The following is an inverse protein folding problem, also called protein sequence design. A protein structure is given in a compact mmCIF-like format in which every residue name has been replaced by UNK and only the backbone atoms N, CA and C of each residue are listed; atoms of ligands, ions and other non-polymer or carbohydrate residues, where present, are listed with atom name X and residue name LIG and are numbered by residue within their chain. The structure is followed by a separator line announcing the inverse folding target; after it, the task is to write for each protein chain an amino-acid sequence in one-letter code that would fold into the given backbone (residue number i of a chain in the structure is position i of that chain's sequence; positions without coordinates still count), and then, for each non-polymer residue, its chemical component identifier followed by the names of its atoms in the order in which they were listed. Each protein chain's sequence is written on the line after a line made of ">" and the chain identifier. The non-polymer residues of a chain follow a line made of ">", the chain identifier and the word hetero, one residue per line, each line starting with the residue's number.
data_IF_283543861717
#
_entry.id   IF_283543861717
#
_cell.length_a   1.000
_cell.length_b   1.000
_cell.length_c   1.000
_cell.angle_alpha   90.00
_cell.angle_beta   90.00
_cell.angle_gamma   90.00
#
_symmetry.space_group_name_H-M   'P 1'
#
loop_
_entity.id
_entity.type
_entity.pdbx_description
1 polymer ?
#
# COMPACT_ATOMS: atom_id res chain seq x y z
N UNK A 1 -9.90 11.70 -4.77
CA UNK A 1 -9.67 11.82 -3.08
C UNK A 1 -8.30 10.37 -2.70
N UNK A 2 -7.38 10.65 -2.19
CA UNK A 2 -6.56 10.08 -2.06
C UNK A 2 -7.60 9.03 -0.55
N UNK A 3 -7.39 7.95 -0.75
CA UNK A 3 -7.94 6.83 0.51
C UNK A 3 -6.62 7.27 2.09
N UNK A 4 -7.28 7.57 3.57
CA UNK A 4 -6.59 7.98 4.13
C UNK A 4 -5.95 7.02 4.43
N UNK A 5 -4.56 7.40 5.45
CA UNK A 5 -3.64 6.84 6.39
C UNK A 5 -4.34 6.24 7.09
N UNK A 6 -3.65 5.19 7.51
CA UNK A 6 -4.41 4.09 9.44
C UNK A 6 -4.68 5.15 10.27
N UNK A 7 -3.55 6.38 10.33
CA UNK A 7 -3.72 7.29 11.53
C UNK A 7 -4.89 7.86 11.21
N UNK A 8 -5.13 8.63 9.88
CA UNK A 8 -6.63 9.46 9.78
C UNK A 8 -7.69 8.58 9.80
N UNK A 9 -7.71 7.37 9.59
CA UNK A 9 -8.83 6.37 9.32
C UNK A 9 -9.74 6.20 11.36
N UNK A 10 -8.14 5.73 11.95
CA UNK A 10 -8.05 5.23 13.39
C UNK A 10 -8.43 6.78 14.37
N UNK A 11 -7.98 8.25 13.84
CA UNK A 11 -8.61 9.23 14.46
C UNK A 11 -9.98 9.51 14.05
N UNK A 12 -10.93 9.12 13.01
CA UNK A 12 -11.76 9.40 12.54
C UNK A 12 -12.80 8.48 12.76
N UNK A 13 -12.51 6.80 13.43
CA UNK A 13 -13.34 6.26 13.70
C UNK A 13 -13.31 5.59 15.27
N UNK A 14 -12.32 6.43 15.94
CA UNK A 14 -12.50 6.42 17.22
C UNK A 14 -12.39 7.48 18.45
N UNK A 15 -12.86 7.95 18.96
CA UNK A 15 -12.76 9.21 19.76
C UNK A 15 -11.49 8.85 20.91
N UNK A 16 -11.60 8.12 21.48
CA UNK A 16 -10.02 7.98 22.35
C UNK A 16 -8.85 7.87 21.88
N UNK A 17 -8.50 7.40 20.32
CA UNK A 17 -7.79 7.22 19.87
C UNK A 17 -7.33 8.94 19.09
N UNK A 18 -8.63 9.84 18.56
CA UNK A 18 -8.43 10.89 18.08
C UNK A 18 -8.15 11.31 19.30
N UNK A 19 -8.43 11.60 20.58
CA UNK A 19 -7.99 12.38 21.65
C UNK A 19 -6.52 12.21 22.29
N UNK A 20 -5.96 11.34 22.80
CA UNK A 20 -4.73 10.90 22.53
C UNK A 20 -3.81 11.57 21.45
N UNK A 21 -3.99 11.24 20.12
CA UNK A 21 -3.31 11.87 18.84
C UNK A 21 -3.01 13.06 19.52
N UNK A 22 -4.50 13.87 19.61
CA UNK A 22 -4.40 15.56 19.44
C UNK A 22 -3.60 15.93 20.84
N UNK A 23 -3.82 15.24 21.98
CA UNK A 23 -3.07 15.22 22.96
C UNK A 23 -1.59 15.61 22.79
N UNK A 24 -0.98 13.88 22.62
CA UNK A 24 0.18 13.92 22.61
C UNK A 24 0.56 14.72 21.33
N UNK A 25 -0.31 15.47 20.34
CA UNK A 25 0.56 16.23 19.38
C UNK A 25 1.01 15.31 18.01
N UNK A 26 0.52 13.95 18.25
CA UNK A 26 0.82 12.99 17.01
C UNK A 26 0.80 13.30 15.40
N UNK A 27 0.11 14.65 15.59
CA UNK A 27 -0.19 15.13 14.19
C UNK A 27 0.87 15.57 13.58
N UNK A 28 1.93 16.27 14.23
CA UNK A 28 2.76 17.46 13.81
C UNK A 28 4.09 16.52 13.23
N UNK A 29 4.29 17.02 12.03
CA UNK A 29 5.47 16.34 11.31
C UNK A 29 7.12 16.44 12.58
N UNK A 30 7.66 17.71 13.15
CA UNK A 30 8.52 17.37 14.33
C UNK A 30 8.17 16.56 14.74
N UNK A 31 7.13 16.15 15.52
CA UNK A 31 6.80 15.10 16.85
C UNK A 31 6.53 14.19 16.12
N UNK A 32 6.30 13.56 14.70
CA UNK A 32 6.65 11.89 14.10
C UNK A 32 7.68 11.83 14.03
N UNK A 33 8.91 12.84 13.21
CA UNK A 33 10.13 12.62 12.80
C UNK A 33 11.40 12.68 14.15
N UNK A 34 10.60 12.99 15.47
CA UNK A 34 11.44 13.05 16.65
C UNK A 34 11.02 11.45 17.45
N UNK A 35 10.16 11.08 17.34
CA UNK A 35 9.49 9.52 17.95
C UNK A 35 10.09 8.59 17.10
N UNK A 36 10.05 8.48 15.39
CA UNK A 36 10.76 7.80 14.43
C UNK A 36 12.18 7.71 14.59
N UNK A 37 13.04 8.75 15.21
CA UNK A 37 14.46 8.72 15.31
C UNK A 37 14.23 8.29 16.81
N UNK A 38 13.65 8.43 17.94
CA UNK A 38 14.13 8.12 19.13
C UNK A 38 13.59 5.82 18.96
N UNK A 39 12.78 5.49 18.24
CA UNK A 39 12.58 4.07 17.84
C UNK A 39 13.84 3.53 17.28
N UNK A 40 14.30 4.39 15.97
CA UNK A 40 15.21 4.19 14.96
C UNK A 40 16.91 3.27 16.16
N UNK A 41 16.66 4.46 16.94
CA UNK A 41 17.60 4.16 18.41
C UNK A 41 17.61 3.33 19.34
N UNK A 42 16.17 2.46 19.39
CA UNK A 42 16.00 1.47 20.01
C UNK A 42 15.24 1.88 21.75
N UNK A 43 14.73 3.43 21.51
CA UNK A 43 13.95 3.80 22.52
C UNK A 43 12.41 4.14 22.49
N UNK A 44 11.80 3.53 23.52
CA UNK A 44 10.25 3.73 23.37
C UNK A 44 9.82 4.90 24.40
N UNK A 45 9.48 6.14 23.24
CA UNK A 45 9.08 6.91 24.07
C UNK A 45 7.70 7.08 24.70
N UNK A 46 7.66 8.13 26.24
CA UNK A 46 6.18 8.26 26.96
C UNK A 46 5.12 7.84 25.92
N UNK A 47 5.34 8.89 24.76
CA UNK A 47 3.82 9.13 23.39
C UNK A 47 3.81 7.59 23.31
N UNK A 48 4.86 6.56 23.03
CA UNK A 48 4.38 5.29 22.38
C UNK A 48 3.86 4.60 23.15
N UNK A 49 4.61 4.62 24.71
CA UNK A 49 3.98 3.30 25.42
C UNK A 49 2.48 4.37 26.05
N UNK A 50 2.24 5.67 26.00
CA UNK A 50 0.64 5.92 25.99
C UNK A 50 -0.32 5.47 24.95
N UNK A 51 0.28 4.96 23.43
CA UNK A 51 -0.21 4.06 22.75
C UNK A 51 -0.66 3.56 23.02
N UNK A 52 -0.01 2.45 23.83
CA UNK A 52 0.08 0.70 24.28
C UNK A 52 -0.93 0.73 24.99
N UNK A 53 -1.80 1.87 25.51
CA UNK A 53 -2.55 2.04 26.57
C UNK A 53 -3.95 1.92 25.69
N UNK A 54 -3.83 1.90 24.05
CA UNK A 54 -4.87 1.79 23.12
C UNK A 54 -5.25 0.87 22.30
N UNK A 55 -4.24 -0.37 22.85
CA UNK A 55 -3.41 -1.18 21.76
C UNK A 55 -4.52 -2.23 21.41
N UNK A 56 -5.83 -2.95 22.28
CA UNK A 56 -6.85 -3.16 21.67
C UNK A 56 -7.45 -2.54 20.47
N UNK A 57 -7.95 -1.03 21.00
CA UNK A 57 -8.46 -0.34 20.03
C UNK A 57 -7.99 -0.29 18.31
N UNK A 58 -6.74 0.04 18.74
CA UNK A 58 -5.70 0.46 17.64
C UNK A 58 -5.83 -0.90 16.73
N UNK A 59 -5.73 -2.10 17.30
CA UNK A 59 -5.45 -3.52 16.60
C UNK A 59 -6.83 -4.12 16.50
N UNK A 60 -8.08 -3.54 16.61
CA UNK A 60 -9.29 -3.61 16.13
C UNK A 60 -9.12 -2.97 14.42
N UNK A 61 -9.41 -1.80 14.69
CA UNK A 61 -9.10 -0.72 13.44
C UNK A 61 -8.05 -1.07 12.54
N UNK A 62 -7.26 -1.81 13.03
CA UNK A 62 -6.25 -2.37 12.15
C UNK A 62 -6.94 -3.33 11.17
N UNK A 63 -7.08 -4.58 12.08
CA UNK A 63 -8.34 -5.36 10.97
C UNK A 63 -9.33 -4.89 10.42
N UNK A 64 -9.93 -3.86 11.01
CA UNK A 64 -10.74 -3.35 9.55
C UNK A 64 -10.03 -2.57 8.94
N UNK A 65 -8.96 -2.04 8.75
CA UNK A 65 -8.63 -0.91 7.81
C UNK A 65 -7.70 -2.68 6.39
N UNK A 66 -7.19 -3.71 7.06
CA UNK A 66 -7.04 -4.31 6.49
C UNK A 66 -8.15 -5.03 5.46
N UNK A 67 -8.92 -4.72 4.96
CA UNK A 67 -10.64 -5.55 4.66
C UNK A 67 -10.66 -4.29 4.13
N UNK A 68 -10.16 -2.83 4.79
CA UNK A 68 -11.92 -1.91 4.10
C UNK A 68 -10.46 -0.54 3.44
N UNK A 69 -9.25 -0.58 3.62
CA UNK A 69 -8.30 0.34 3.84
C UNK A 69 -8.72 1.70 3.77
N UNK A 70 -8.41 2.63 2.97
CA UNK A 70 -8.75 3.83 3.89
C UNK A 70 -10.08 4.92 2.70
N UNK A 71 -10.53 4.07 1.78
CA UNK A 71 -11.17 4.61 0.72
C UNK A 71 -12.60 4.80 1.60
N UNK A 72 -12.96 6.56 2.12
CA UNK A 72 -14.32 6.78 2.43
C UNK A 72 -15.68 5.90 2.20
N UNK A 73 -16.00 5.82 1.23
CA UNK A 73 -17.22 5.20 0.83
C UNK A 73 -16.80 3.86 1.12
N UNK A 74 -16.11 2.80 1.09
CA UNK A 74 -15.67 1.79 1.17
C UNK A 74 -16.13 1.23 3.04
N UNK A 75 -15.01 2.43 3.64
CA UNK A 75 -15.39 2.11 5.02
C UNK A 75 -16.73 2.46 5.60
N UNK A 76 -17.89 3.20 5.09
CA UNK A 76 -19.01 3.53 5.50
C UNK A 76 -20.18 2.67 5.30
N UNK A 77 -19.71 1.99 4.29
CA UNK A 77 -20.53 0.52 3.55
C UNK A 77 -19.88 -0.61 4.85
N UNK A 78 -19.25 -1.01 4.94
CA UNK A 78 -18.40 -1.89 5.97
C UNK A 78 -19.00 -2.01 7.30
N UNK A 79 -18.72 -0.25 8.03
CA UNK A 79 -19.39 0.18 8.75
C UNK A 79 -20.70 -0.39 9.25
N UNK A 80 -21.69 -0.06 8.14
CA UNK A 80 -22.92 0.00 8.18
C UNK A 80 -23.47 -1.81 7.96
N UNK A 81 -22.73 -2.29 7.01
CA UNK A 81 -23.12 -3.60 6.68
C UNK A 81 -22.36 -4.79 7.65
N UNK A 82 -21.03 -4.51 7.81
CA UNK A 82 -20.13 -5.75 8.40
C UNK A 82 -19.84 -6.26 7.38
N UNK A 83 -20.20 -5.85 5.83
CA UNK A 83 -19.81 -6.38 4.37
C UNK A 83 -19.37 -5.52 3.79
N UNK A 84 -19.16 -5.23 2.66
CA UNK A 84 -18.67 -4.42 1.25
C UNK A 84 -19.23 -5.10 0.60
N UNK A 85 -20.44 -4.62 -0.41
CA UNK A 85 -21.18 -5.32 -1.49
C UNK A 85 -20.47 -5.30 -2.78
N UNK A 86 -20.62 -6.26 -3.51
CA UNK A 86 -19.79 -6.80 -4.85
C UNK A 86 -19.81 -5.24 -5.60
N UNK A 87 -21.08 -4.87 -5.70
CA UNK A 87 -21.26 -3.08 -6.46
C UNK A 87 -20.23 -1.91 -6.11
N UNK A 88 -20.12 -1.91 -5.19
CA UNK A 88 -18.98 -1.37 -4.29
C UNK A 88 -17.34 -1.77 -4.96
N UNK A 89 -16.99 -2.40 -4.84
CA UNK A 89 -15.88 -2.91 -5.60
C UNK A 89 -16.00 -3.09 -6.81
N UNK A 90 -16.53 -3.66 -7.70
CA UNK A 90 -17.15 -3.33 -9.28
C UNK A 90 -16.61 -2.10 -9.55
N UNK A 91 -17.24 -1.06 -8.87
CA UNK A 91 -17.03 0.65 -9.05
C UNK A 91 -15.77 0.89 -9.42
N UNK A 92 -14.84 0.39 -8.64
CA UNK A 92 -13.82 1.00 -8.31
C UNK A 92 -12.94 0.26 -9.70
N UNK A 93 -13.30 -1.07 -10.04
CA UNK A 93 -12.25 -1.92 -10.92
C UNK A 93 -12.84 -1.05 -12.14
N UNK A 94 -14.05 -0.50 -12.25
CA UNK A 94 -14.65 -0.05 -13.84
C UNK A 94 -13.73 1.61 -13.72
N UNK A 95 -13.39 1.81 -12.81
CA UNK A 95 -12.67 2.94 -13.06
C UNK A 95 -11.34 2.26 -13.02
N UNK A 96 -10.59 1.94 -12.91
CA UNK A 96 -9.27 1.25 -13.28
C UNK A 96 -9.42 1.01 -14.91
N UNK A 97 -10.20 -0.14 -15.00
CA UNK A 97 -10.87 -0.25 -16.44
C UNK A 97 -10.73 0.66 -17.19
N UNK A 98 -11.54 1.80 -17.00
CA UNK A 98 -11.96 3.22 -18.26
C UNK A 98 -10.80 3.76 -18.09
N UNK A 99 -9.88 3.92 -16.97
CA UNK A 99 -8.29 4.50 -17.20
C UNK A 99 -7.82 4.28 -18.15
N UNK A 100 -7.10 2.81 -17.83
CA UNK A 100 -6.90 1.88 -19.11
C UNK A 100 -7.03 2.15 -20.38
N UNK A 101 -7.86 1.84 -20.39
CA UNK A 101 -8.71 1.74 -21.70
C UNK A 101 -8.69 3.28 -22.80
N UNK A 102 -8.69 4.71 -21.56
CA UNK A 102 -8.19 5.59 -22.34
C UNK A 102 -6.82 5.79 -22.69
N UNK A 103 -6.00 5.20 -22.48
CA UNK A 103 -4.55 4.90 -22.58
C UNK A 103 -4.44 4.01 -24.05
N UNK A 104 -5.76 2.83 -24.42
CA UNK A 104 -5.53 2.27 -25.25
C UNK A 104 -5.09 1.04 -25.43
N UNK A 105 -5.09 0.91 -23.80
CA UNK A 105 -4.16 -0.61 -22.74
C UNK A 105 -5.30 -1.83 -23.10
N UNK A 106 -5.12 -3.16 -23.53
CA UNK A 106 -5.88 -4.52 -23.10
C UNK A 106 -5.99 -4.95 -22.10
N UNK A 107 -7.55 -5.16 -21.39
CA UNK A 107 -8.07 -5.65 -20.43
C UNK A 107 -7.59 -6.98 -19.83
N UNK A 108 -7.25 -7.81 -21.17
CA UNK A 108 -6.62 -9.11 -20.99
C UNK A 108 -5.16 -8.77 -20.75
N UNK A 109 -4.32 -8.81 -20.97
CA UNK A 109 -3.71 -7.93 -20.68
C UNK A 109 -3.06 -7.44 -19.23
N UNK A 110 -3.78 -6.34 -18.53
CA UNK A 110 -4.39 -5.80 -17.57
C UNK A 110 -4.37 -7.19 -16.48
N UNK A 111 -5.21 -8.16 -16.59
CA UNK A 111 -5.56 -9.31 -15.57
C UNK A 111 -4.25 -9.93 -15.61
N UNK A 112 -3.60 -10.31 -16.38
CA UNK A 112 -2.55 -10.97 -16.61
C UNK A 112 -1.16 -10.27 -16.00
N UNK A 113 -1.07 -9.23 -15.32
CA UNK A 113 -0.32 -8.21 -15.05
C UNK A 113 -0.64 -7.82 -13.43
N UNK A 114 -2.14 -7.83 -13.19
CA UNK A 114 -2.36 -8.00 -11.90
C UNK A 114 -1.96 -9.40 -11.47
N UNK A 115 -2.57 -10.20 -12.07
CA UNK A 115 -2.49 -11.77 -11.21
C UNK A 115 -0.75 -11.88 -10.67
N UNK A 116 0.28 -11.60 -11.96
CA UNK A 116 1.50 -11.51 -11.77
C UNK A 116 2.11 -10.42 -10.42
N UNK A 117 1.64 -9.47 -10.83
CA UNK A 117 1.68 -8.58 -9.32
C UNK A 117 1.33 -9.23 -7.80
N UNK A 118 0.15 -9.58 -7.90
CA UNK A 118 -0.31 -10.66 -6.91
C UNK A 118 0.47 -12.03 -6.24
N UNK A 119 0.74 -12.59 -7.43
CA UNK A 119 1.61 -13.61 -6.35
C UNK A 119 3.52 -13.09 -6.50
N UNK A 120 3.66 -12.16 -6.88
CA UNK A 120 4.91 -11.75 -6.49
C UNK A 120 4.94 -10.62 -5.36
N UNK A 121 3.65 -10.16 -4.88
CA UNK A 121 3.58 -9.02 -3.48
C UNK A 121 4.07 -9.72 -2.34
N UNK A 122 5.55 -8.87 -2.19
CA UNK A 122 6.14 -8.88 -0.61
C UNK A 122 7.59 -8.96 -1.44
N UNK A 123 7.78 -9.53 -2.44
CA UNK A 123 8.61 -10.17 -3.23
C UNK A 123 9.32 -8.87 -4.25
N UNK A 124 10.67 -8.83 -4.12
CA UNK A 124 11.29 -8.00 -5.13
C UNK A 124 11.23 -8.48 -6.50
N UNK A 125 10.78 -8.04 -7.58
CA UNK A 125 10.79 -8.29 -8.86
C UNK A 125 10.97 -7.35 -10.50
N UNK A 126 11.42 -8.13 -11.22
CA UNK A 126 12.23 -7.40 -12.22
C UNK A 126 10.92 -7.33 -13.46
N UNK A 127 11.00 -6.62 -14.60
CA UNK A 127 9.74 -6.81 -15.42
C UNK A 127 9.79 -7.69 -16.35
N UNK A 128 11.30 -8.62 -16.56
CA UNK A 128 11.08 -9.87 -16.90
C UNK A 128 10.92 -11.19 -16.39
N UNK A 129 10.40 -10.72 -15.01
CA UNK A 129 9.93 -12.15 -14.02
C UNK A 129 8.11 -12.03 -13.78
N UNK A 130 8.16 -10.60 -13.92
CA UNK A 130 6.90 -10.45 -14.14
C UNK A 130 5.97 -10.77 -15.63
N UNK A 131 6.78 -10.72 -16.74
CA UNK A 131 6.19 -11.08 -18.28
C UNK A 131 6.09 -12.82 -18.04
N UNK A 132 6.53 -13.67 -17.59
CA UNK A 132 6.63 -14.88 -16.89
C UNK A 132 5.63 -15.02 -16.57
N UNK A 133 4.98 -16.14 -17.77
CA UNK A 133 3.57 -17.13 -17.56
C UNK A 133 2.35 -16.59 -17.72
N UNK A 134 2.99 -15.19 -18.93
CA UNK A 134 1.58 -14.29 -19.22
C UNK A 134 1.62 -14.50 -21.12
N UNK A 135 0.44 -13.66 -21.91
CA UNK A 135 1.09 -14.02 -23.32
C UNK A 135 1.73 -12.55 -23.85
N UNK A 136 2.28 -11.66 -23.08
CA UNK A 136 2.70 -10.39 -23.11
C UNK A 136 4.06 -10.85 -23.90
N UNK A 137 4.42 -10.47 -25.03
CA UNK A 137 5.87 -10.70 -25.99
C UNK A 137 6.74 -9.98 -25.18
N UNK A 138 7.11 -8.42 -24.99
CA UNK A 138 7.79 -7.98 -24.79
C UNK A 138 7.81 -7.16 -22.69
N UNK A 139 9.00 -7.35 -21.93
CA UNK A 139 9.20 -6.84 -20.99
C UNK A 139 8.34 -5.01 -20.77
N UNK A 140 8.59 -4.51 -21.34
CA UNK A 140 8.10 -3.02 -21.93
C UNK A 140 6.74 -3.08 -21.71
N UNK A 141 6.40 -4.07 -22.21
CA UNK A 141 4.63 -3.39 -22.27
C UNK A 141 4.54 -3.65 -20.64
N UNK A 142 4.86 -4.69 -20.34
CA UNK A 142 4.84 -4.84 -18.63
C UNK A 142 4.87 -3.83 -18.00
N UNK A 143 6.23 -3.16 -18.28
CA UNK A 143 6.64 -1.56 -17.59
C UNK A 143 5.69 -0.74 -17.62
N UNK A 144 5.16 -0.67 -19.36
CA UNK A 144 4.04 0.40 -19.51
C UNK A 144 2.95 0.31 -18.62
N UNK A 145 2.24 -0.91 -18.64
CA UNK A 145 0.92 -1.15 -17.65
C UNK A 145 1.19 -1.11 -16.17
N UNK A 146 2.29 -1.59 -15.94
CA UNK A 146 2.56 -1.38 -14.32
C UNK A 146 2.63 0.25 -13.89
N UNK A 147 3.21 1.18 -14.44
CA UNK A 147 3.77 2.57 -14.64
C UNK A 147 2.36 3.29 -14.74
N UNK A 148 1.39 2.81 -15.60
CA UNK A 148 0.26 3.43 -16.17
C UNK A 148 -0.85 3.36 -14.53
N UNK A 149 -0.26 1.90 -13.77
CA UNK A 149 -1.16 1.59 -13.02
C UNK A 149 -0.60 2.53 -11.48
N UNK A 150 0.42 2.98 -11.32
CA UNK A 150 1.05 3.95 -10.66
C UNK A 150 0.64 5.06 -10.93
N UNK A 151 0.71 5.59 -12.01
CA UNK A 151 0.25 7.00 -12.58
C UNK A 151 -1.52 7.17 -12.03
N UNK A 152 -2.18 6.11 -12.58
CA UNK A 152 -3.65 6.38 -11.87
C UNK A 152 -3.69 6.38 -10.44
N UNK A 153 -2.72 5.92 -9.72
CA UNK A 153 -2.47 5.88 -7.89
C UNK A 153 -3.49 4.29 -7.48
N UNK A 154 -3.50 3.10 -8.48
CA UNK A 154 -3.73 2.26 -8.44
C UNK A 154 -2.24 1.52 -7.40
N UNK A 155 -1.04 1.42 -8.09
CA UNK A 155 0.25 1.05 -7.80
C UNK A 155 0.80 1.81 -7.40
N UNK A 156 2.18 1.56 -6.46
CA UNK A 156 3.64 2.18 -6.43
C UNK A 156 4.62 1.22 -6.47
N UNK A 157 5.91 1.53 -6.76
CA UNK A 157 7.05 0.73 -6.69
C UNK A 157 8.31 1.34 -6.24
N UNK A 158 8.74 0.33 -4.85
CA UNK A 158 10.14 0.66 -4.88
C UNK A 158 11.56 0.50 -5.07
N UNK A 159 12.26 1.19 -6.04
CA UNK A 159 13.49 0.94 -6.17
C UNK A 159 14.49 0.35 -5.02
N UNK A 160 15.57 -0.33 -5.71
CA UNK A 160 16.25 -0.98 -4.86
C UNK A 160 17.35 0.16 -4.47
N UNK A 161 17.65 0.72 -3.39
CA UNK A 161 18.56 1.61 -2.55
C UNK A 161 20.40 1.37 -3.60
N UNK A 162 21.27 2.08 -4.16
CA UNK A 162 22.30 1.59 -4.36
C UNK A 162 23.18 2.48 -3.48
N UNK A 163 23.67 1.86 -2.19
CA UNK A 163 24.55 2.32 -1.51
C UNK A 163 25.68 3.60 -2.20
N UNK A 164 26.38 2.95 -2.95
CA UNK A 164 27.77 3.95 -3.62
C UNK A 164 27.20 4.86 -4.26
N UNK A 165 26.28 4.38 -4.79
CA UNK A 165 25.64 6.07 -5.59
C UNK A 165 24.46 6.90 -5.12
N UNK A 166 24.11 6.77 -3.59
CA UNK A 166 23.11 7.05 -2.88
C UNK A 166 21.93 7.38 -3.83
N UNK A 167 21.22 6.39 -4.52
CA UNK A 167 20.27 6.84 -5.89
C UNK A 167 19.77 5.49 -5.87
N UNK A 168 18.57 5.45 -6.70
CA UNK A 168 17.49 4.23 -7.28
C UNK A 168 18.75 3.62 -8.21
N UNK A 169 18.73 2.41 -8.21
CA UNK A 169 19.40 0.97 -9.34
C UNK A 169 17.78 0.87 -9.56
N UNK A 170 18.03 1.79 -10.65
CA UNK A 170 16.68 1.78 -12.11
C UNK A 170 16.90 0.30 -12.63
N UNK A 171 17.79 -0.13 -12.79
CA UNK A 171 18.13 -1.57 -13.96
C UNK A 171 18.00 -2.98 -12.66
N UNK A 172 17.59 -2.93 -11.74
CA UNK A 172 17.53 -3.88 -10.34
C UNK A 172 15.61 -4.07 -10.37
N UNK A 173 15.46 -5.15 -9.93
CA UNK A 173 13.98 -5.76 -9.17
C UNK A 173 13.45 -4.65 -8.36
N UNK A 174 12.15 -4.47 -8.11
CA UNK A 174 11.23 -3.30 -7.51
C UNK A 174 10.71 -4.04 -6.70
N UNK A 175 10.36 -3.53 -5.40
CA UNK A 175 9.25 -3.96 -4.72
C UNK A 175 7.83 -3.01 -5.38
N UNK A 176 6.52 -4.28 -5.74
CA UNK A 176 5.52 -3.58 -6.21
C UNK A 176 4.55 -3.56 -5.41
N UNK A 177 3.48 -2.73 -4.88
CA UNK A 177 2.63 -2.69 -3.59
C UNK A 177 1.27 -2.02 -4.38
N UNK A 178 0.06 -2.57 -3.93
CA UNK A 178 -0.96 -1.60 -3.92
C UNK A 178 -0.81 -0.71 -3.36
N UNK A 179 -1.31 0.66 -3.35
CA UNK A 179 -1.31 1.90 -3.11
C UNK A 179 -2.63 1.77 -1.92
N UNK A 180 -3.51 0.99 -1.85
CA UNK A 180 -4.53 0.90 -1.01
C UNK A 180 -4.81 -0.48 -0.49
N UNK A 181 -5.01 -0.88 1.00
CA UNK A 181 -5.18 -2.50 0.89
C UNK A 181 -6.97 -3.25 0.00
N UNK A 182 -7.47 -2.10 -0.13
CA UNK A 182 -9.19 -2.62 -0.76
C UNK A 182 -8.79 -2.21 -2.19
N UNK A 183 -8.04 -1.96 -3.07
CA UNK A 183 -7.18 -2.15 -4.02
C UNK A 183 -6.90 -3.23 -4.56
N UNK A 184 -5.94 -3.76 -3.74
CA UNK A 184 -5.15 -5.01 -3.64
C UNK A 184 -6.92 -5.90 -3.35
N UNK A 185 -7.57 -6.03 -2.77
CA UNK A 185 -8.77 -6.71 -2.67
C UNK A 185 -9.64 -7.06 -3.76
N UNK A 186 -9.77 -5.57 -4.39
CA UNK A 186 -11.02 -5.69 -5.87
C UNK A 186 -10.11 -6.19 -6.70
N UNK A 187 -9.30 -5.76 -6.64
CA UNK A 187 -8.11 -6.41 -8.17
C UNK A 187 -8.13 -7.79 -7.72
N UNK A 188 -7.79 -8.57 -6.98
CA UNK A 188 -7.70 -10.03 -7.20
C UNK A 188 -8.97 -10.60 -7.02
N UNK A 189 -10.20 -9.85 -6.50
CA UNK A 189 -11.66 -10.61 -6.78
C UNK A 189 -11.53 -10.52 -8.00
N UNK A 190 -11.76 -9.47 -8.81
CA UNK A 190 -11.70 -9.44 -10.28
C UNK A 190 -10.63 -10.57 -11.10
N UNK A 191 -10.04 -10.32 -10.85
CA UNK A 191 -8.60 -11.49 -11.59
C UNK A 191 -9.49 -12.68 -11.28
N UNK A 192 -9.80 -13.53 -10.23
CA UNK A 192 -10.09 -14.70 -9.43
C UNK A 192 -11.93 -14.76 -9.68
N UNK A 193 -12.30 -14.13 -10.42
CA UNK A 193 -13.58 -13.85 -10.54
C UNK A 193 -14.00 -14.76 -8.85
N UNK A 194 -14.26 -13.96 -7.86
CA UNK A 194 -14.21 -14.69 -6.92
C UNK A 194 -14.93 -14.08 -6.35
N UNK A 195 -16.10 -13.79 -5.69
CA UNK A 195 -17.19 -12.87 -4.39
C UNK A 195 -16.15 -12.03 -4.12
N UNK A 196 -15.86 -10.83 -3.81
CA UNK A 196 -15.00 -9.58 -3.56
C UNK A 196 -14.81 -9.53 -1.92
N UNK A 197 -15.94 -9.71 -1.00
CA UNK A 197 -15.82 -9.57 0.24
C UNK A 197 -15.58 -11.07 0.94
N UNK A 198 -15.75 -11.95 0.13
CA UNK A 198 -16.00 -13.25 0.69
C UNK A 198 -14.12 -13.74 0.69
N UNK A 199 -13.95 -13.55 -0.29
CA UNK A 199 -12.00 -13.85 -1.06
C UNK A 199 -11.42 -12.76 -0.25
N UNK A 200 -11.57 -11.68 0.26
CA UNK A 200 -11.22 -10.95 1.19
C UNK A 200 -11.25 -11.33 2.68
N UNK A 201 -11.61 -11.99 3.19
CA UNK A 201 -11.98 -12.70 4.20
C UNK A 201 -11.05 -13.85 4.69
N UNK A 202 -11.38 -14.99 3.38
CA UNK A 202 -10.55 -15.88 2.74
C UNK A 202 -8.98 -15.28 2.90
N UNK A 203 -8.61 -14.71 2.28
CA UNK A 203 -7.07 -13.98 2.19
C UNK A 203 -7.06 -13.60 3.54
N UNK A 204 -7.40 -12.84 4.24
CA UNK A 204 -7.34 -12.23 5.85
C UNK A 204 -6.92 -13.59 6.87
N UNK A 205 -7.42 -14.63 6.32
CA UNK A 205 -7.14 -15.95 7.43
C UNK A 205 -6.00 -16.43 7.73
N UNK A 206 -5.05 -16.12 6.59
CA UNK A 206 -3.29 -16.33 6.19
C UNK A 206 -2.36 -15.29 6.61
N UNK A 207 -1.48 -15.88 7.82
CA UNK A 207 -1.05 -14.84 8.55
C UNK A 207 0.21 -14.47 7.66
N UNK A 208 0.61 -15.06 6.42
CA UNK A 208 1.56 -14.36 5.57
C UNK A 208 1.05 -13.10 4.84
N UNK A 209 -0.29 -13.17 4.48
CA UNK A 209 -1.12 -12.40 3.83
C UNK A 209 -1.03 -11.29 4.47
N UNK A 210 -1.45 -11.37 5.43
CA UNK A 210 -1.47 -10.06 6.74
C UNK A 210 -0.33 -9.10 6.16
N UNK A 211 1.00 -9.98 6.87
CA UNK A 211 2.17 -9.48 6.72
C UNK A 211 2.62 -8.91 5.43
N UNK A 212 1.92 -9.44 4.35
CA UNK A 212 2.05 -8.80 3.23
C UNK A 212 1.13 -7.18 2.84
N UNK A 213 0.30 -7.31 3.09
CA UNK A 213 -0.54 -6.35 3.49
C UNK A 213 -0.11 -5.12 4.25
N UNK A 214 0.27 -5.45 5.11
CA UNK A 214 1.26 -5.06 6.55
C UNK A 214 2.18 -3.69 5.64
N UNK A 215 3.28 -4.74 5.01
CA UNK A 215 4.28 -4.26 4.10
C UNK A 215 3.65 -3.15 3.33
N UNK A 216 2.55 -3.78 2.58
CA UNK A 216 1.62 -2.26 1.53
C UNK A 216 1.29 -1.06 2.19
N UNK A 217 0.80 -1.13 3.69
CA UNK A 217 0.07 0.21 4.16
C UNK A 217 1.61 0.71 4.80
N UNK A 218 2.66 -0.08 5.25
CA UNK A 218 3.73 0.53 5.77
C UNK A 218 4.87 1.46 4.62
N UNK A 219 4.35 0.81 3.32
CA UNK A 219 5.20 1.04 1.77
C UNK A 219 4.53 2.53 1.46
N UNK A 220 3.36 2.55 1.35
CA UNK A 220 2.52 3.83 1.09
C UNK A 220 2.91 4.42 2.42
N UNK A 221 2.38 4.69 3.91
CA UNK A 221 2.64 5.56 4.59
C UNK A 221 4.14 6.39 4.73
N UNK A 222 5.37 5.52 4.58
CA UNK A 222 6.53 5.99 3.98
C UNK A 222 6.55 7.20 2.90
N UNK A 223 5.97 6.47 1.59
CA UNK A 223 6.01 7.16 0.58
C UNK A 223 5.30 8.83 1.31
N UNK A 224 4.35 8.85 1.86
CA UNK A 224 3.29 10.15 2.41
C UNK A 224 3.96 10.61 3.30
N UNK A 225 5.46 10.44 4.62
CA UNK A 225 5.78 10.82 4.52
C UNK A 225 7.00 11.29 4.36
N UNK A 226 7.49 11.19 3.60
CA UNK A 226 8.73 11.51 2.39
C UNK A 226 8.05 12.69 1.92
N UNK A 227 7.17 12.56 1.07
CA UNK A 227 6.38 13.96 0.68
C UNK A 227 6.12 14.82 1.44
N UNK A 228 6.07 14.90 2.85
CA UNK A 228 5.21 15.68 4.11
C UNK A 228 6.88 16.23 4.42
N UNK A 229 8.19 15.06 4.46
CA UNK A 229 9.38 15.92 4.71
C UNK A 229 10.00 16.73 3.72
N UNK A 230 9.47 16.03 1.86
CA UNK A 230 9.95 17.47 1.45
C UNK A 230 9.98 18.59 1.00
N UNK A 231 10.85 19.25 0.89
CA UNK A 231 10.74 21.03 1.13
C UNK A 231 9.80 21.25 -0.84
N UNK A 232 10.03 20.46 -1.65
CA UNK A 232 9.29 20.76 -2.88
C UNK A 232 8.17 19.60 -3.23
N UNK A 233 7.29 20.34 -2.93
CA UNK A 233 6.56 19.84 -2.80
C UNK A 233 5.66 19.27 -4.49
N UNK A 234 6.02 20.19 -5.20
CA UNK A 234 5.86 20.39 -6.82
C UNK A 234 6.68 19.70 -7.29
N UNK A 235 8.01 19.14 -6.91
CA UNK A 235 8.72 18.46 -7.58
C UNK A 235 9.32 17.11 -7.14
N UNK A 236 8.36 16.54 -5.79
CA UNK A 236 8.71 15.48 -5.68
C UNK A 236 8.18 14.44 -5.88
N UNK A 237 9.25 13.10 -6.42
CA UNK A 237 8.29 11.84 -6.66
C UNK A 237 9.55 11.20 -5.79
N UNK A 238 8.38 10.19 -5.49
CA UNK A 238 8.68 8.94 -4.22
C UNK A 238 10.10 7.97 -4.50
N UNK A 239 9.94 8.00 -5.58
CA UNK A 239 10.69 6.77 -6.50
C UNK A 239 12.54 7.31 -6.38
N UNK A 240 12.39 8.40 -5.80
CA UNK A 240 14.13 9.23 -5.50
C UNK A 240 14.03 9.03 -4.16
N UNK A 241 13.11 8.93 -3.72
CA UNK A 241 13.27 9.39 -1.82
C UNK A 241 12.80 8.39 -0.92
N UNK A 242 12.24 7.39 -1.32
CA UNK A 242 12.02 6.01 -0.69
C UNK A 242 12.64 5.16 -1.75
N UNK A 243 12.95 3.79 -0.64
CA UNK A 243 13.57 2.77 -1.69
C UNK A 243 13.52 1.43 -0.68
N UNK A 244 13.48 0.13 -1.12
CA UNK A 244 14.01 -0.87 -0.64
C UNK A 244 15.32 -1.16 -0.67
N UNK A 245 15.86 -2.06 0.31
CA UNK A 245 17.03 -2.78 0.52
C UNK A 245 17.16 -3.99 1.02
N UNK A 246 18.24 -4.97 0.34
CA UNK A 246 18.48 -6.42 0.54
C UNK A 246 20.15 -6.25 0.70
N UNK A 247 20.12 -6.89 2.26
CA UNK A 247 21.85 -6.99 2.27
C UNK A 247 22.20 -8.33 1.40
N UNK A 248 23.74 -8.40 1.25
CA UNK A 248 24.31 -9.92 0.84
C UNK A 248 23.96 -11.17 1.20
N UNK A 249 23.12 -11.27 2.15
CA UNK A 249 22.69 -12.25 2.50
C UNK A 249 21.10 -12.61 2.49
N UNK A 250 20.80 -11.93 1.69
CA UNK A 250 19.14 -12.08 1.16
C UNK A 250 18.19 -11.65 2.37
N UNK A 251 18.95 -10.74 3.54
CA UNK A 251 18.52 -10.30 4.59
C UNK A 251 17.71 -9.16 3.90
N UNK A 252 16.42 -8.80 4.09
CA UNK A 252 15.95 -7.44 3.78
C UNK A 252 15.99 -6.58 5.68
N UNK A 253 16.19 -5.41 4.73
CA UNK A 253 15.74 -4.32 6.34
C UNK A 253 14.42 -4.29 6.34
N UNK A 254 12.96 -4.72 6.83
CA UNK A 254 11.89 -4.62 6.70
C UNK A 254 11.55 -3.26 8.11
#
# INVERSE_FOLDING_TARGET
>A
MLPMKFAEYAETLNENVRNTIRELNLLSIDKRIELLQQLLKGRISEEIKELLFLAKELEKLFQDYLITGGTVKVVDEYLKHNEIPEHVYKTYVDVILGDLTRWNKRESYLRQIINRVIETLGNPVGWNTLKQETDIAHHNTIAEYVDTLVDSFVLLYLYHYDVNQKAPAYQKEKKIHFQDPFYLHAMRAWVSGKEPFDSTIEFLNETENIGKIAEVIVANHLVRLAFLLSKQKQLFTYETSVFYWRGRKNREVD
#
